data_IF_942920186871
#
_entry.id   IF_942920186871
#
_cell.length_a   1.000
_cell.length_b   1.000
_cell.length_c   1.000
_cell.angle_alpha   90.00
_cell.angle_beta   90.00
_cell.angle_gamma   90.00
#
_symmetry.space_group_name_H-M   'P 1'
#
loop_
_entity.id
_entity.type
_entity.pdbx_description
1 polymer ?
#
# COMPACT_ATOMS: atom_id res chain seq x y z
N UNK A 1 25.37 -43.45 -42.72
CA UNK A 1 23.78 -43.51 -42.54
C UNK A 1 23.82 -43.07 -40.95
N UNK A 2 23.66 -41.85 -40.87
CA UNK A 2 23.15 -41.04 -39.30
C UNK A 2 22.41 -40.86 -38.80
N UNK A 3 21.54 -42.16 -38.10
CA UNK A 3 20.37 -42.37 -36.92
C UNK A 3 20.02 -40.98 -36.70
N UNK A 4 19.05 -40.26 -36.46
CA UNK A 4 18.72 -39.30 -35.76
C UNK A 4 17.71 -40.18 -34.70
N UNK A 5 17.92 -39.89 -33.61
CA UNK A 5 17.27 -39.87 -32.33
C UNK A 5 16.42 -38.71 -31.93
N UNK A 6 15.44 -38.62 -32.28
CA UNK A 6 15.07 -37.33 -32.16
C UNK A 6 13.82 -37.84 -31.20
N UNK A 7 13.71 -37.85 -29.78
CA UNK A 7 13.21 -38.41 -29.08
C UNK A 7 13.48 -36.98 -27.94
N UNK A 8 13.08 -35.88 -28.28
CA UNK A 8 12.73 -34.87 -27.30
C UNK A 8 11.96 -35.37 -26.09
N UNK A 9 12.39 -35.92 -25.25
CA UNK A 9 11.70 -36.02 -23.45
C UNK A 9 11.52 -34.35 -23.37
N UNK A 10 10.07 -33.89 -23.76
CA UNK A 10 9.33 -32.59 -22.84
C UNK A 10 9.47 -33.17 -21.39
N UNK A 11 10.53 -32.60 -20.63
CA UNK A 11 10.05 -32.63 -19.29
C UNK A 11 9.24 -32.07 -19.06
N UNK A 12 8.05 -32.44 -18.71
CA UNK A 12 7.14 -31.74 -17.97
C UNK A 12 7.70 -31.13 -16.55
N UNK A 13 8.11 -29.96 -16.79
CA UNK A 13 9.03 -29.76 -14.75
C UNK A 13 7.32 -29.45 -14.58
N UNK A 14 7.14 -30.37 -13.80
CA UNK A 14 5.96 -30.25 -12.39
C UNK A 14 6.56 -28.66 -11.25
N UNK A 15 5.90 -27.86 -11.68
CA UNK A 15 5.99 -26.87 -10.69
C UNK A 15 5.27 -26.83 -8.97
N UNK A 16 4.89 -27.63 -9.78
CA UNK A 16 3.99 -28.24 -8.11
C UNK A 16 4.85 -28.18 -6.86
N UNK A 17 6.28 -28.57 -6.95
CA UNK A 17 7.10 -28.95 -5.98
C UNK A 17 7.66 -27.95 -4.91
N UNK A 18 6.57 -26.95 -5.50
CA UNK A 18 7.61 -25.30 -4.32
C UNK A 18 6.06 -24.81 -3.72
N UNK A 19 5.02 -24.60 -3.69
CA UNK A 19 4.21 -24.23 -3.13
C UNK A 19 4.22 -24.77 -1.53
N UNK A 20 3.64 -23.23 -1.18
CA UNK A 20 3.49 -23.41 0.76
C UNK A 20 2.74 -24.46 1.00
N UNK A 21 3.27 -25.38 2.00
CA UNK A 21 2.34 -26.40 2.71
C UNK A 21 1.08 -25.43 2.72
N UNK A 22 -0.45 -26.08 2.61
CA UNK A 22 -1.76 -25.61 3.55
C UNK A 22 -1.46 -25.42 4.68
N UNK A 23 -0.71 -26.07 5.15
CA UNK A 23 -0.18 -25.49 6.71
C UNK A 23 0.47 -24.90 7.19
N UNK A 24 1.10 -24.05 6.03
CA UNK A 24 1.52 -22.63 6.57
C UNK A 24 1.60 -21.56 5.92
N UNK A 25 0.43 -21.64 5.00
CA UNK A 25 -0.70 -20.93 4.02
C UNK A 25 -1.43 -19.94 5.23
N UNK A 26 -1.77 -18.92 4.47
CA UNK A 26 -2.62 -18.15 5.35
C UNK A 26 -3.67 -18.37 5.36
N UNK A 27 -4.58 -17.38 6.07
CA UNK A 27 -6.22 -18.31 6.00
C UNK A 27 -6.90 -17.43 5.03
N UNK A 28 -8.00 -18.01 4.14
CA UNK A 28 -9.17 -17.77 4.00
C UNK A 28 -9.87 -16.84 4.64
N UNK A 29 -10.62 -15.72 4.24
CA UNK A 29 -11.17 -14.93 5.66
C UNK A 29 -12.63 -15.03 4.69
N UNK A 30 -13.66 -15.48 4.90
CA UNK A 30 -15.32 -15.32 4.16
C UNK A 30 -14.71 -16.40 3.20
N UNK A 31 -16.21 -16.36 2.01
CA UNK A 31 -16.92 -17.01 1.06
C UNK A 31 -15.99 -16.59 -0.23
N UNK A 32 -15.30 -15.18 0.02
CA UNK A 32 -14.58 -14.77 -1.42
C UNK A 32 -15.67 -13.66 -2.23
N UNK A 33 -15.00 -12.93 -2.95
CA UNK A 33 -16.04 -12.16 -3.57
C UNK A 33 -15.48 -12.30 -5.40
N UNK A 34 -17.21 -13.15 -6.30
CA UNK A 34 -16.89 -13.08 -7.34
C UNK A 34 -16.41 -11.56 -7.94
N UNK A 35 -15.33 -11.64 -9.14
CA UNK A 35 -15.00 -10.55 -9.80
C UNK A 35 -15.49 -10.94 -11.24
N UNK A 36 -15.52 -9.86 -12.18
CA UNK A 36 -15.57 -10.17 -13.74
C UNK A 36 -13.93 -10.11 -13.79
N UNK A 37 -13.47 -10.79 -14.90
CA UNK A 37 -11.94 -11.10 -15.61
C UNK A 37 -12.24 -10.52 -17.15
N UNK A 38 -10.99 -9.85 -17.74
CA UNK A 38 -11.08 -9.82 -19.00
C UNK A 38 -11.02 -11.03 -19.81
N UNK A 39 -11.56 -11.51 -20.79
CA UNK A 39 -10.97 -12.44 -21.49
C UNK A 39 -10.38 -12.22 -23.33
N UNK A 40 -8.97 -11.97 -22.91
CA UNK A 40 -8.12 -11.67 -24.10
C UNK A 40 -9.09 -12.32 -25.61
N UNK A 41 -8.96 -13.60 -25.22
CA UNK A 41 -9.38 -14.36 -26.87
C UNK A 41 -10.67 -14.13 -27.41
N UNK A 42 -11.53 -13.98 -26.26
CA UNK A 42 -13.06 -13.84 -26.54
C UNK A 42 -13.25 -12.13 -26.64
N UNK A 43 -12.26 -11.16 -26.56
CA UNK A 43 -12.39 -9.73 -26.09
C UNK A 43 -13.29 -9.60 -25.63
N UNK A 44 -13.68 -10.20 -24.78
CA UNK A 44 -15.04 -9.79 -23.66
C UNK A 44 -14.71 -9.70 -22.12
N UNK A 45 -15.77 -9.06 -21.44
CA UNK A 45 -15.39 -8.94 -19.89
C UNK A 45 -16.90 -9.99 -19.45
N UNK A 46 -16.05 -11.35 -18.86
CA UNK A 46 -16.66 -12.49 -17.81
C UNK A 46 -17.10 -11.67 -16.95
N UNK A 47 -18.36 -11.98 -16.27
CA UNK A 47 -18.87 -11.55 -14.98
C UNK A 47 -18.20 -13.33 -14.62
N UNK A 48 -17.87 -12.79 -13.29
CA UNK A 48 -17.95 -13.64 -11.91
C UNK A 48 -16.72 -14.84 -12.54
N UNK A 49 -15.80 -14.55 -13.34
CA UNK A 49 -14.74 -14.96 -14.06
C UNK A 49 -13.69 -15.73 -12.88
N UNK A 50 -13.26 -14.62 -11.51
CA UNK A 50 -11.97 -14.83 -10.77
C UNK A 50 -12.85 -14.77 -9.39
N UNK A 51 -12.43 -15.29 -8.36
CA UNK A 51 -12.80 -15.02 -7.10
C UNK A 51 -11.96 -14.50 -6.28
N UNK A 52 -11.91 -13.64 -5.55
CA UNK A 52 -11.08 -12.71 -4.36
C UNK A 52 -10.97 -12.69 -2.92
N UNK A 53 -10.53 -13.85 -2.87
CA UNK A 53 -9.97 -14.30 -1.12
C UNK A 53 -9.10 -13.53 -0.75
N UNK A 54 -10.22 -12.85 0.64
CA UNK A 54 -9.42 -11.90 1.62
C UNK A 54 -8.07 -12.98 2.00
N UNK A 55 -7.36 -13.08 2.79
CA UNK A 55 -6.03 -13.69 3.53
C UNK A 55 -5.58 -13.21 4.75
N UNK A 56 -5.77 -14.05 5.64
CA UNK A 56 -5.22 -13.22 7.08
C UNK A 56 -3.64 -14.06 7.22
N UNK A 57 -2.83 -13.55 7.79
CA UNK A 57 -1.18 -14.04 8.27
C UNK A 57 -1.35 -14.69 9.37
N UNK A 58 -1.46 -15.94 9.47
CA UNK A 58 -1.77 -16.91 10.41
C UNK A 58 -0.83 -16.72 11.41
N UNK A 59 0.61 -16.73 11.11
CA UNK A 59 1.84 -17.00 12.45
C UNK A 59 2.55 -15.69 12.25
N UNK A 60 1.97 -14.60 12.01
CA UNK A 60 3.27 -12.95 11.70
C UNK A 60 3.20 -12.70 13.28
N UNK A 61 4.62 -13.25 13.89
CA UNK A 61 5.07 -12.62 15.26
C UNK A 61 5.34 -10.94 14.75
N UNK A 62 5.23 -9.89 16.45
CA UNK A 62 5.56 -8.84 16.22
C UNK A 62 7.45 -8.74 15.72
N UNK A 63 7.92 -8.07 15.12
CA UNK A 63 8.90 -7.98 14.85
C UNK A 63 9.48 -6.69 14.89
N UNK A 64 10.60 -6.56 15.67
CA UNK A 64 11.59 -4.72 15.08
C UNK A 64 12.04 -4.77 13.67
N UNK A 65 12.22 -3.52 13.31
CA UNK A 65 13.12 -3.14 12.03
C UNK A 65 14.34 -3.41 12.16
N UNK A 66 14.68 -4.61 11.56
CA UNK A 66 15.88 -5.17 10.89
C UNK A 66 17.00 -3.92 10.86
N UNK A 67 18.28 -4.31 11.42
CA UNK A 67 18.98 -3.74 11.57
C UNK A 67 19.61 -3.27 10.55
N UNK A 68 20.03 -3.50 9.76
CA UNK A 68 20.20 -3.21 7.80
C UNK A 68 19.50 -1.70 7.02
N UNK A 69 18.06 -2.35 8.09
CA UNK A 69 16.95 -1.00 7.68
C UNK A 69 17.13 0.30 8.07
N UNK A 70 17.73 -0.12 9.53
CA UNK A 70 17.66 1.17 10.49
C UNK A 70 18.51 2.94 10.37
N UNK A 71 19.36 2.91 9.48
CA UNK A 71 19.82 3.50 8.75
C UNK A 71 19.17 4.54 7.44
N UNK A 72 18.18 3.52 6.45
CA UNK A 72 17.87 3.85 5.42
C UNK A 72 16.17 4.63 6.02
N UNK A 73 15.89 3.89 7.04
CA UNK A 73 14.53 4.62 7.75
C UNK A 73 14.63 5.85 8.68
N UNK A 74 16.06 6.09 9.11
CA UNK A 74 15.85 7.16 9.85
C UNK A 74 16.01 8.26 9.08
N UNK A 75 16.70 7.85 8.02
CA UNK A 75 16.85 9.04 6.63
C UNK A 75 15.17 9.25 5.69
N UNK A 76 14.76 8.42 5.67
CA UNK A 76 13.49 8.45 5.31
C UNK A 76 12.75 9.33 5.98
N UNK A 77 12.35 8.61 7.28
CA UNK A 77 11.67 9.67 7.83
C UNK A 77 12.31 10.96 8.33
N UNK A 78 13.37 11.40 8.46
CA UNK A 78 13.93 12.72 8.52
C UNK A 78 13.22 13.58 6.81
N UNK A 79 13.65 13.08 5.81
CA UNK A 79 12.67 13.58 4.50
C UNK A 79 11.73 13.44 4.50
N UNK A 80 10.27 12.78 5.03
CA UNK A 80 9.16 13.15 4.80
C UNK A 80 8.81 13.49 5.69
N UNK A 81 9.69 13.66 6.85
CA UNK A 81 8.97 14.60 8.07
C UNK A 81 9.36 16.30 7.75
N UNK A 82 10.15 16.60 6.97
CA UNK A 82 10.46 17.65 6.34
C UNK A 82 9.47 18.25 5.01
N UNK A 83 8.54 16.86 4.75
CA UNK A 83 6.96 17.25 3.82
C UNK A 83 6.09 17.81 4.55
N UNK A 84 6.19 17.37 5.72
CA UNK A 84 4.76 18.09 6.84
C UNK A 84 4.27 19.48 6.46
N UNK A 85 3.14 19.98 6.08
CA UNK A 85 3.08 21.23 5.52
C UNK A 85 3.14 22.23 7.01
N UNK A 86 4.20 22.86 6.53
CA UNK A 86 4.02 24.18 8.01
C UNK A 86 2.95 24.79 8.09
N UNK A 87 3.19 25.12 9.55
CA UNK A 87 1.26 26.16 9.80
C UNK A 87 1.71 27.25 9.38
N UNK A 88 0.76 27.58 8.35
CA UNK A 88 0.71 28.71 7.28
C UNK A 88 -0.45 29.81 8.06
N UNK A 89 -0.44 30.93 8.34
CA UNK A 89 -1.00 31.96 8.39
C UNK A 89 -2.30 31.86 7.17
N UNK A 90 -3.67 31.63 7.79
CA UNK A 90 -4.49 32.11 6.73
C UNK A 90 -5.55 33.07 7.28
N UNK A 91 -5.48 34.14 6.00
CA UNK A 91 -6.46 35.66 6.71
C UNK A 91 -7.72 35.12 6.35
N UNK A 92 -8.71 35.47 6.24
CA UNK A 92 -10.20 36.38 6.34
C UNK A 92 -10.83 35.30 7.00
N UNK A 93 -10.38 34.76 8.12
CA UNK A 93 -11.21 33.69 9.53
C UNK A 93 -11.97 34.11 10.10
N UNK A 94 -13.36 33.44 10.34
CA UNK A 94 -14.17 34.10 12.08
C UNK A 94 -13.40 34.35 12.97
N UNK A 95 -13.04 33.28 13.34
CA UNK A 95 -11.96 33.13 14.54
C UNK A 95 -10.59 33.20 14.39
N UNK A 96 -9.91 33.04 15.50
CA UNK A 96 -8.25 32.80 15.06
C UNK A 96 -7.16 33.54 16.25
N UNK A 97 -6.11 33.40 16.04
CA UNK A 97 -4.80 33.45 17.09
C UNK A 97 -4.76 35.20 17.29
N UNK A 98 -4.67 35.67 16.00
CA UNK A 98 -4.53 37.16 15.77
C UNK A 98 -5.06 38.05 14.67
N UNK A 99 -5.60 39.37 15.00
CA UNK A 99 -6.15 39.97 14.08
C UNK A 99 -6.03 40.45 12.89
N UNK A 100 -5.81 40.26 11.52
CA UNK A 100 -6.21 40.96 10.51
C UNK A 100 -6.24 42.24 10.44
N UNK A 101 -5.14 43.34 10.83
CA UNK A 101 -5.37 44.87 10.96
C UNK A 101 -5.81 45.59 9.51
N UNK A 102 -5.51 45.00 8.26
CA UNK A 102 -5.86 45.62 7.29
C UNK A 102 -7.06 45.40 6.65
N UNK A 103 -7.75 43.76 7.43
CA UNK A 103 -9.03 43.55 7.12
C UNK A 103 -10.01 44.26 8.14
N UNK A 104 -9.67 44.52 9.32
CA UNK A 104 -10.41 45.41 10.20
C UNK A 104 -10.68 46.84 9.24
N UNK A 105 -9.38 47.59 9.09
CA UNK A 105 -9.48 48.96 8.56
C UNK A 105 -10.18 48.80 7.33
N UNK A 106 -10.08 47.80 6.02
CA UNK A 106 -10.91 47.75 4.94
C UNK A 106 -12.00 47.54 5.50
N UNK A 107 -12.83 46.78 6.31
CA UNK A 107 -14.27 46.59 6.84
C UNK A 107 -14.82 47.71 7.76
N UNK A 108 -13.86 48.71 8.58
CA UNK A 108 -14.29 49.71 8.62
C UNK A 108 -14.62 51.03 7.84
N UNK A 109 -14.06 50.86 6.73
CA UNK A 109 -14.34 51.45 5.61
C UNK A 109 -15.01 51.34 4.65
N UNK A 110 -15.31 50.17 4.36
CA UNK A 110 -16.83 49.58 3.72
C UNK A 110 -17.79 49.88 4.76
N UNK A 111 -18.15 49.98 5.49
CA UNK A 111 -19.13 49.95 6.41
C UNK A 111 -19.50 51.59 6.39
N UNK A 112 -18.70 52.53 6.30
CA UNK A 112 -18.85 53.72 6.53
C UNK A 112 -19.31 54.36 5.31
N UNK A 113 -18.35 53.40 4.10
CA UNK A 113 -19.66 53.50 2.37
C UNK A 113 -20.39 53.03 2.24
N UNK A 114 -21.50 52.19 3.78
CA UNK A 114 -22.84 51.70 3.56
C UNK A 114 -22.97 50.20 3.05
N UNK A 115 -21.75 49.15 2.88
CA UNK A 115 -21.40 48.25 2.66
C UNK A 115 -21.94 47.40 3.52
N UNK A 116 -22.54 46.38 3.95
CA UNK A 116 -22.94 45.41 5.09
C UNK A 116 -22.57 44.29 4.62
N UNK A 117 -21.19 44.47 5.06
CA UNK A 117 -20.32 42.40 5.02
C UNK A 117 -20.04 42.01 6.32
N UNK A 118 -20.20 40.81 6.45
CA UNK A 118 -19.74 39.73 7.85
C UNK A 118 -18.14 40.40 7.62
N UNK A 119 -17.70 39.89 9.07
CA UNK A 119 -16.20 40.67 9.36
C UNK A 119 -15.21 39.36 9.24
N UNK A 120 -14.48 38.73 8.62
CA UNK A 120 -13.47 37.81 8.75
C UNK A 120 -12.31 38.37 9.00
N UNK A 121 -12.27 38.94 10.08
CA UNK A 121 -10.77 40.02 10.49
C UNK A 121 -9.83 39.00 11.10
N UNK A 122 -10.06 38.01 11.40
CA UNK A 122 -9.19 37.10 12.30
C UNK A 122 -7.93 36.19 11.34
N UNK A 123 -6.50 36.21 11.76
CA UNK A 123 -5.91 35.40 11.42
C UNK A 123 -6.02 33.88 12.11
N UNK A 124 -5.77 33.12 11.06
CA UNK A 124 -5.74 31.72 12.12
C UNK A 124 -4.19 30.86 11.70
N UNK A 125 -3.79 30.21 12.12
CA UNK A 125 -2.56 28.85 11.91
C UNK A 125 -3.13 28.22 11.86
N UNK A 126 -3.67 27.97 10.65
CA UNK A 126 -4.06 26.20 10.33
C UNK A 126 -2.95 25.44 9.98
N UNK A 127 -2.54 24.42 10.50
CA UNK A 127 -1.84 23.30 10.10
C UNK A 127 -3.15 23.06 8.66
N UNK A 128 -2.19 22.85 7.33
CA UNK A 128 -3.03 22.66 6.36
C UNK A 128 -3.11 21.00 6.55
N UNK A 129 -3.69 20.11 7.24
CA UNK A 129 -4.19 18.56 7.42
C UNK A 129 -3.44 18.01 6.02
N UNK A 130 -2.67 17.59 5.78
CA UNK A 130 -2.44 16.84 4.85
C UNK A 130 -3.60 15.24 4.87
N UNK A 131 -4.55 15.91 3.52
CA UNK A 131 -5.58 14.54 3.57
C UNK A 131 -4.93 14.00 2.22
N UNK A 132 -3.19 13.03 2.81
CA UNK A 132 -3.37 11.83 1.49
C UNK A 132 -3.34 10.50 2.40
N UNK A 133 -4.15 9.38 1.68
CA UNK A 133 -4.27 8.19 1.88
C UNK A 133 -3.43 7.18 0.92
N UNK A 134 -2.69 6.45 0.77
CA UNK A 134 -1.73 5.63 0.58
C UNK A 134 -2.22 4.38 0.11
N UNK A 135 -1.82 3.87 -0.75
CA UNK A 135 -2.67 2.31 -1.09
C UNK A 135 -1.01 1.75 -1.71
N UNK A 136 -0.32 0.71 -0.89
CA UNK A 136 0.81 -0.54 -1.18
C UNK A 136 0.18 -1.44 -1.73
N UNK A 137 0.04 -2.14 -3.06
CA UNK A 137 0.00 -3.20 -3.18
C UNK A 137 1.03 -3.86 -4.30
N UNK A 138 1.23 -5.10 -3.44
CA UNK A 138 2.40 -6.09 -3.80
C UNK A 138 2.38 -7.21 -4.21
N UNK A 139 2.84 -7.58 -5.39
CA UNK A 139 2.67 -8.61 -6.12
C UNK A 139 3.62 -9.50 -5.34
N UNK A 140 2.71 -10.66 -4.94
CA UNK A 140 3.82 -11.52 -4.26
C UNK A 140 3.66 -12.89 -5.57
N UNK A 141 3.84 -12.91 -5.86
CA UNK A 141 3.23 -13.99 -6.88
C UNK A 141 5.05 -14.80 -7.25
N UNK A 142 5.25 -16.10 -7.44
CA UNK A 142 6.26 -17.09 -7.31
C UNK A 142 7.38 -16.70 -8.47
N UNK A 143 6.85 -15.46 -9.09
CA UNK A 143 8.06 -14.77 -9.92
C UNK A 143 9.27 -13.94 -8.95
N UNK A 144 8.26 -13.30 -7.91
CA UNK A 144 9.32 -12.66 -7.21
C UNK A 144 10.41 -13.34 -6.53
N UNK A 145 10.54 -14.75 -6.31
CA UNK A 145 11.05 -15.55 -5.90
C UNK A 145 12.68 -15.61 -6.39
N UNK A 146 12.40 -14.73 -8.03
CA UNK A 146 13.67 -14.50 -8.48
C UNK A 146 15.06 -13.76 -7.82
N UNK A 147 16.02 -14.45 -8.02
CA UNK A 147 17.35 -13.90 -7.56
C UNK A 147 17.54 -12.02 -8.22
N UNK A 148 18.02 -11.56 -7.37
CA UNK A 148 18.58 -10.37 -7.90
C UNK A 148 20.29 -10.13 -7.54
N UNK A 149 20.51 -10.78 -6.43
CA UNK A 149 21.80 -11.05 -6.16
C UNK A 149 22.36 -11.57 -5.64
N UNK A 150 23.68 -12.43 -5.57
CA UNK A 150 23.84 -13.37 -3.97
C UNK A 150 23.04 -13.00 -3.11
N UNK A 151 22.51 -14.33 -2.63
CA UNK A 151 21.30 -14.39 -1.55
C UNK A 151 20.70 -13.13 -1.52
N UNK A 152 20.07 -12.30 -2.25
CA UNK A 152 18.96 -11.41 -2.20
C UNK A 152 17.91 -11.83 -3.71
N UNK A 153 16.61 -11.82 -2.97
CA UNK A 153 15.45 -12.02 -3.98
C UNK A 153 14.69 -10.92 -4.64
N UNK A 154 13.81 -10.66 -5.34
CA UNK A 154 12.71 -9.73 -5.46
C UNK A 154 12.04 -9.76 -4.35
N UNK A 155 11.79 -10.62 -3.45
CA UNK A 155 10.95 -10.67 -3.01
C UNK A 155 11.06 -10.11 -1.30
N UNK A 156 12.73 -10.23 -1.26
CA UNK A 156 13.28 -9.73 0.50
C UNK A 156 13.64 -8.42 -0.14
N UNK A 157 13.57 -7.47 -1.49
CA UNK A 157 13.44 -6.55 -2.23
C UNK A 157 12.35 -5.68 -1.43
N UNK A 158 11.33 -6.63 -1.65
CA UNK A 158 9.99 -6.24 -1.72
C UNK A 158 9.33 -5.83 -0.22
N UNK A 159 10.07 -6.47 0.65
CA UNK A 159 10.15 -7.20 2.31
C UNK A 159 10.88 -5.54 3.05
N UNK A 160 11.87 -5.60 2.75
CA UNK A 160 12.64 -4.15 2.80
C UNK A 160 11.60 -3.05 2.60
N UNK A 161 11.59 -3.05 1.10
CA UNK A 161 11.13 -1.72 0.66
C UNK A 161 9.31 -1.53 1.53
N UNK A 162 8.85 -2.15 1.65
CA UNK A 162 7.49 -1.93 2.62
C UNK A 162 7.33 -1.13 3.95
N UNK A 163 8.81 -2.34 5.02
CA UNK A 163 9.03 -1.66 6.16
C UNK A 163 9.69 -0.28 5.71
N UNK A 164 10.55 0.39 5.15
CA UNK A 164 11.15 1.50 4.91
C UNK A 164 9.80 2.13 4.37
N UNK A 165 9.19 2.46 3.62
CA UNK A 165 8.05 2.74 3.30
C UNK A 165 6.97 3.47 4.50
N UNK A 166 6.56 1.79 5.20
CA UNK A 166 5.58 2.07 5.99
C UNK A 166 6.23 3.49 7.14
N UNK A 167 7.59 3.02 7.82
CA UNK A 167 8.51 3.88 8.04
C UNK A 167 8.32 5.22 8.02
N UNK A 168 7.99 5.65 6.92
CA UNK A 168 8.36 6.94 6.22
C UNK A 168 7.00 7.74 6.43
N UNK A 169 5.81 6.98 5.73
CA UNK A 169 4.65 7.53 5.59
C UNK A 169 4.16 7.51 7.86
N UNK A 170 4.12 6.61 8.19
CA UNK A 170 4.05 6.91 9.87
C UNK A 170 4.79 7.82 10.40
N UNK A 171 6.06 8.62 10.11
CA UNK A 171 6.61 9.37 10.42
C UNK A 171 5.89 11.07 9.91
N UNK A 172 5.42 10.53 8.64
CA UNK A 172 4.51 12.12 8.51
C UNK A 172 3.10 11.97 9.16
N UNK A 173 2.58 11.23 9.65
CA UNK A 173 1.34 10.81 9.98
C UNK A 173 0.30 10.92 8.84
N UNK A 174 0.67 10.42 7.70
CA UNK A 174 0.12 9.85 6.84
C UNK A 174 -0.93 8.96 6.64
N UNK A 175 -2.22 8.68 6.67
CA UNK A 175 -2.60 7.57 6.16
C UNK A 175 -2.68 6.55 5.32
N UNK A 176 -2.30 5.33 5.65
CA UNK A 176 -1.91 4.20 4.47
C UNK A 176 -2.25 3.21 5.23
N UNK A 177 -2.54 1.97 3.81
CA UNK A 177 -2.77 0.63 4.10
C UNK A 177 -1.60 -0.32 2.74
N UNK A 178 -1.16 -1.42 3.26
CA UNK A 178 -0.27 -2.59 2.18
C UNK A 178 -1.87 -3.58 2.28
N UNK A 179 -1.29 -3.91 1.07
CA UNK A 179 -1.76 -5.32 0.74
C UNK A 179 -0.93 -5.73 -0.27
N UNK A 180 -0.87 -7.58 -0.04
CA UNK A 180 -0.17 -8.53 -0.92
C UNK A 180 -1.07 -8.95 -2.06
N UNK A 181 -0.75 -9.34 -2.68
CA UNK A 181 -2.10 -10.36 -4.14
C UNK A 181 -0.64 -11.37 -4.81
N UNK A 182 -1.48 -12.53 -5.11
CA UNK A 182 -1.13 -13.74 -5.85
C UNK A 182 -2.40 -14.47 -6.26
N UNK A 183 -2.12 -15.48 -6.75
CA UNK A 183 -3.16 -16.24 -7.33
C UNK A 183 -3.24 -17.56 -7.73
N UNK A 184 -4.28 -18.53 -7.11
CA UNK A 184 -3.86 -19.60 -7.56
C UNK A 184 -4.69 -19.89 -8.34
N UNK A 185 -4.96 -20.15 -9.14
CA UNK A 185 -6.29 -20.55 -10.54
C UNK A 185 -6.61 -19.38 -10.63
N UNK A 186 -8.03 -19.14 -11.05
CA UNK A 186 -9.25 -18.17 -11.34
C UNK A 186 -9.97 -17.98 -10.16
N UNK A 187 -10.20 -19.78 -9.37
CA UNK A 187 -11.03 -19.61 -8.27
C UNK A 187 -11.03 -18.81 -6.83
N UNK A 188 -9.09 -18.78 -6.79
CA UNK A 188 -8.62 -18.16 -5.87
C UNK A 188 -7.67 -16.77 -5.86
N UNK A 189 -8.04 -15.58 -6.37
CA UNK A 189 -7.19 -15.17 -6.27
C UNK A 189 -7.26 -14.26 -4.76
N UNK A 190 -5.66 -14.31 -4.28
CA UNK A 190 -5.60 -14.36 -2.80
C UNK A 190 -5.04 -12.90 -2.44
N UNK A 191 -5.91 -11.94 -1.89
CA UNK A 191 -5.73 -10.87 -1.17
C UNK A 191 -5.22 -10.25 -0.13
N UNK A 192 -3.95 -10.34 0.41
CA UNK A 192 -3.71 -10.28 1.83
C UNK A 192 -3.37 -8.89 2.41
N UNK A 193 -4.27 -8.84 3.47
CA UNK A 193 -3.99 -8.14 4.29
C UNK A 193 -2.70 -7.71 5.07
N UNK A 194 -2.27 -7.01 5.09
CA UNK A 194 -1.00 -6.62 5.77
C UNK A 194 -0.98 -5.55 6.62
N UNK A 195 -1.41 -4.28 6.12
CA UNK A 195 -2.23 -3.41 7.01
C UNK A 195 -3.55 -2.77 6.68
N UNK A 196 -4.61 -2.85 7.11
CA UNK A 196 -6.04 -1.56 6.63
C UNK A 196 -5.41 -0.47 7.12
N UNK A 197 -6.38 0.25 6.32
CA UNK A 197 -6.27 1.90 6.86
C UNK A 197 -6.73 2.22 8.12
N UNK A 198 -7.36 1.90 8.93
CA UNK A 198 -7.82 2.43 9.97
C UNK A 198 -6.69 1.79 10.99
N UNK A 199 -5.95 0.45 11.05
CA UNK A 199 -4.96 0.37 11.89
C UNK A 199 -3.70 1.10 12.11
N UNK A 200 -3.28 1.34 13.31
CA UNK A 200 -2.21 1.90 13.31
C UNK A 200 -0.84 0.97 13.25
N UNK A 201 -0.03 1.79 12.58
CA UNK A 201 1.28 0.77 11.88
C UNK A 201 2.73 0.47 13.36
N UNK A 202 2.59 -0.99 13.53
CA UNK A 202 3.15 -1.46 14.72
C UNK A 202 4.22 -2.51 14.48
N UNK A 203 4.83 -3.41 15.24
CA UNK A 203 5.74 -4.50 15.19
C UNK A 203 4.81 -5.41 14.64
N UNK A 204 3.37 -5.45 15.07
CA UNK A 204 2.44 -6.36 14.60
C UNK A 204 2.50 -6.47 12.84
N UNK A 205 2.53 -5.40 12.17
CA UNK A 205 2.42 -5.38 10.69
C UNK A 205 4.27 -5.44 10.55
N UNK A 206 4.77 -4.93 10.72
CA UNK A 206 6.51 -5.62 10.37
C UNK A 206 6.57 -7.01 10.56
N UNK A 207 6.00 -7.76 11.53
CA UNK A 207 6.17 -9.52 11.57
C UNK A 207 5.15 -9.91 10.31
N UNK A 208 4.04 -9.01 10.06
CA UNK A 208 3.03 -9.57 8.58
C UNK A 208 4.12 -9.16 7.61
N UNK A 209 4.89 -8.40 7.43
CA UNK A 209 5.32 -7.80 5.99
C UNK A 209 6.46 -9.18 6.38
N UNK A 210 7.25 -9.53 7.50
CA UNK A 210 8.75 -10.80 7.36
C UNK A 210 7.73 -11.81 6.80
N UNK A 211 6.62 -12.22 7.60
CA UNK A 211 5.82 -13.87 7.07
C UNK A 211 5.50 -13.63 5.51
N UNK A 212 5.75 -12.36 4.83
CA UNK A 212 5.20 -12.86 3.46
C UNK A 212 6.15 -13.52 2.49
N UNK A 213 5.47 -14.44 2.08
CA UNK A 213 6.34 -15.49 1.13
C UNK A 213 5.68 -15.04 -0.66
N UNK A 214 6.55 -15.65 -1.27
CA UNK A 214 6.35 -15.80 -2.77
C UNK A 214 5.78 -17.15 -2.98
N UNK A 215 4.46 -17.14 -3.88
CA UNK A 215 3.72 -17.86 -4.31
C UNK A 215 2.77 -18.11 -5.25
N UNK A 216 2.07 -18.48 -6.28
CA UNK A 216 1.40 -18.84 -7.05
C UNK A 216 1.54 -17.87 -8.68
N UNK A 217 0.76 -17.76 -8.99
CA UNK A 217 0.75 -17.31 -9.82
C UNK A 217 0.10 -15.48 -9.95
N UNK A 218 0.04 -14.64 -10.86
CA UNK A 218 -0.22 -12.95 -10.91
C UNK A 218 -1.97 -13.01 -11.57
N UNK A 219 -2.42 -12.13 -10.49
CA UNK A 219 -3.85 -12.02 -11.67
C UNK A 219 -4.28 -10.14 -10.98
N UNK A 220 -3.11 -9.63 -11.56
CA UNK A 220 -3.12 -8.07 -11.34
C UNK A 220 -4.72 -7.73 -11.56
N UNK A 221 -5.52 -7.98 -12.40
CA UNK A 221 -6.72 -7.33 -12.84
C UNK A 221 -7.48 -7.82 -11.29
N UNK A 222 -7.76 -8.63 -10.69
CA UNK A 222 -8.65 -8.88 -9.83
C UNK A 222 -8.26 -8.04 -8.37
N UNK A 223 -6.89 -8.04 -8.49
CA UNK A 223 -6.21 -7.32 -7.17
C UNK A 223 -6.59 -5.46 -6.94
N UNK A 224 -7.03 -5.02 -8.42
CA UNK A 224 -7.17 -3.79 -8.40
C UNK A 224 -8.41 -3.17 -8.31
N UNK A 225 -9.21 -4.35 -8.72
CA UNK A 225 -10.67 -3.70 -8.83
C UNK A 225 -11.25 -4.19 -6.90
#
# INVERSE_FOLDING_TARGET
TLARDDKAVASKVRFDLDLPSAAEDDMPVGEGIPLPEWDWKKRQMKRDWCRLQMMEARKATPVALPEHLQLAARRLRSQFSALTPARRWQKNQAEGEELDIDACVRTYADRHAGHAGGMPAYLARNRQERDLACLLLADLSLSTDAGIADNLRVIDAIRDGMMLFSEALSACGDTFAMYGFSSLKRGNVRFHEIKPFDAHYDATHRGRIAAIRPGYYTRMGAAIR
#
